data_IF_137700832318
#
_entry.id   IF_137700832318
#
_cell.length_a   1.000
_cell.length_b   1.000
_cell.length_c   1.000
_cell.angle_alpha   90.00
_cell.angle_beta   90.00
_cell.angle_gamma   90.00
#
_symmetry.space_group_name_H-M   'P 1'
#
loop_
_entity.id
_entity.type
_entity.pdbx_description
1 polymer ?
#
# COMPACT_ATOMS: atom_id res chain seq x y z
N UNK A 1 -9.76 -16.37 -9.04
CA UNK A 1 -9.62 -15.67 -9.65
C UNK A 1 -8.72 -15.05 -8.59
N UNK A 2 -7.52 -13.99 -9.50
CA UNK A 2 -6.65 -12.98 -8.88
C UNK A 2 -7.55 -11.69 -8.70
N UNK A 3 -8.49 -12.17 -7.34
CA UNK A 3 -8.87 -9.86 -7.34
C UNK A 3 -8.24 -9.30 -7.37
N UNK A 4 -8.45 -8.76 -8.16
CA UNK A 4 -7.47 -7.61 -8.25
C UNK A 4 -7.32 -6.77 -7.33
N UNK A 5 -5.49 -6.59 -6.60
CA UNK A 5 -5.22 -5.58 -5.14
C UNK A 5 -5.91 -4.35 -5.33
N UNK A 6 -6.21 -3.70 -4.17
CA UNK A 6 -6.77 -2.29 -4.65
C UNK A 6 -6.02 -1.37 -5.55
N UNK A 7 -6.29 -0.35 -6.37
CA UNK A 7 -6.00 0.25 -7.13
C UNK A 7 -4.49 1.13 -6.04
N UNK A 8 -5.12 1.46 -5.26
CA UNK A 8 -3.80 2.27 -4.16
C UNK A 8 -2.62 1.43 -3.73
N UNK A 9 -2.60 0.10 -3.62
CA UNK A 9 -1.49 -0.69 -3.55
C UNK A 9 -0.90 -2.31 -4.99
N UNK A 10 -2.25 -1.91 -5.33
CA UNK A 10 -2.27 -2.89 -6.07
C UNK A 10 -1.75 -2.73 -7.97
N UNK A 11 -1.83 -1.54 -8.14
CA UNK A 11 -1.45 -0.35 -9.67
C UNK A 11 -0.78 -0.39 -10.32
N UNK A 12 0.63 -0.81 -9.24
CA UNK A 12 2.36 -1.64 -9.52
C UNK A 12 2.75 -0.50 -10.37
N UNK A 13 2.49 0.88 -10.34
CA UNK A 13 3.11 2.20 -11.29
C UNK A 13 4.17 2.57 -10.13
N UNK A 14 4.19 2.87 -8.75
CA UNK A 14 5.03 3.47 -7.93
C UNK A 14 5.01 2.52 -6.71
N UNK A 15 5.99 2.58 -5.98
CA UNK A 15 6.81 2.34 -4.94
C UNK A 15 5.94 2.30 -3.43
N UNK A 16 5.55 1.83 -3.19
CA UNK A 16 4.24 1.95 -2.27
C UNK A 16 5.02 2.41 -0.35
N UNK A 17 6.02 2.24 -0.50
CA UNK A 17 6.93 2.57 1.19
C UNK A 17 7.66 4.00 0.70
N UNK A 18 8.19 3.95 -0.78
CA UNK A 18 9.14 5.19 -0.70
C UNK A 18 8.30 6.48 -2.13
N UNK A 19 7.50 5.91 -2.83
CA UNK A 19 6.68 7.08 -4.02
C UNK A 19 7.89 7.36 -4.93
N UNK A 20 8.49 6.42 -5.30
CA UNK A 20 9.66 6.15 -6.31
C UNK A 20 9.09 5.39 -7.61
N UNK A 21 9.30 5.37 -8.78
CA UNK A 21 9.35 4.38 -9.50
C UNK A 21 8.90 2.91 -9.24
N UNK A 22 8.12 2.43 -9.51
CA UNK A 22 7.81 0.47 -9.05
C UNK A 22 9.27 0.11 -9.68
N UNK A 23 9.46 -0.87 -8.48
CA UNK A 23 11.09 -1.24 -8.50
C UNK A 23 12.28 -0.56 -8.01
N UNK A 24 12.32 0.50 -7.20
CA UNK A 24 12.74 1.18 -6.63
C UNK A 24 13.24 0.13 -5.58
N UNK A 25 14.38 0.34 -4.77
CA UNK A 25 14.71 -0.23 -3.63
C UNK A 25 13.84 0.20 -2.42
N UNK A 26 13.16 -1.43 -1.58
CA UNK A 26 12.01 -0.98 -0.82
C UNK A 26 13.06 -1.14 0.18
N UNK A 27 12.55 -0.21 1.68
CA UNK A 27 12.93 -0.32 2.98
C UNK A 27 13.58 -1.61 3.69
N UNK A 28 14.25 -1.83 4.37
CA UNK A 28 14.51 -3.29 5.22
C UNK A 28 13.24 -3.38 6.24
N UNK A 29 12.63 -2.48 6.60
CA UNK A 29 11.56 -2.40 7.40
C UNK A 29 10.08 -2.84 6.44
N UNK A 30 10.03 -2.07 5.77
CA UNK A 30 8.98 -2.66 4.68
C UNK A 30 8.92 -4.18 4.09
N UNK A 31 10.30 -4.41 3.83
CA UNK A 31 10.72 -5.76 3.17
C UNK A 31 10.07 -6.97 4.69
N UNK A 32 10.09 -6.52 5.62
CA UNK A 32 9.91 -7.10 7.09
C UNK A 32 8.42 -7.20 7.38
N UNK A 33 7.30 -6.38 6.51
CA UNK A 33 6.06 -6.37 6.65
C UNK A 33 6.17 -5.35 8.00
N UNK A 34 6.78 -4.41 8.78
CA UNK A 34 7.12 -3.51 9.24
C UNK A 34 5.95 -2.56 9.53
N UNK A 35 5.98 -2.21 8.30
CA UNK A 35 6.01 -0.43 7.68
C UNK A 35 4.32 -0.60 6.94
N UNK A 36 3.31 0.14 7.00
CA UNK A 36 2.44 0.36 5.93
C UNK A 36 2.57 0.77 4.93
N UNK A 37 1.85 0.37 3.81
CA UNK A 37 1.93 1.35 2.51
C UNK A 37 1.87 2.85 2.68
N UNK A 38 2.71 4.17 2.60
CA UNK A 38 3.08 5.49 2.70
C UNK A 38 2.31 6.14 1.38
N UNK A 39 2.79 5.47 -0.04
CA UNK A 39 2.47 5.97 -0.74
C UNK A 39 1.16 4.99 -1.95
N UNK A 40 0.30 5.99 -2.81
CA UNK A 40 -0.08 5.49 -3.57
C UNK A 40 0.26 4.53 -4.46
N UNK A 41 0.18 3.43 -5.08
CA UNK A 41 0.88 2.64 -6.67
C UNK A 41 0.54 3.00 -7.39
N UNK A 42 -0.83 3.79 -7.69
CA UNK A 42 -1.59 4.38 -8.83
C UNK A 42 -1.11 6.05 -9.46
N UNK A 43 -0.40 6.50 -8.51
CA UNK A 43 -0.56 8.09 -8.66
C UNK A 43 0.69 8.78 -7.99
N UNK A 44 1.29 7.62 -6.78
CA UNK A 44 2.88 8.18 -6.34
C UNK A 44 2.15 9.58 -4.83
N UNK A 45 1.01 9.57 -4.96
CA UNK A 45 0.41 10.35 -3.79
C UNK A 45 1.24 10.11 -2.36
N UNK A 46 1.39 10.66 -1.71
CA UNK A 46 1.27 10.15 -0.21
C UNK A 46 0.34 9.98 0.40
N UNK A 47 -0.68 9.35 1.07
CA UNK A 47 -1.60 8.59 1.49
C UNK A 47 -1.74 9.43 3.25
N UNK A 48 -3.46 9.26 3.51
CA UNK A 48 -3.07 8.76 5.13
C UNK A 48 -2.81 7.52 5.51
N UNK A 49 -2.52 7.52 6.47
CA UNK A 49 -2.32 5.96 7.08
C UNK A 49 -2.92 5.81 8.41
N UNK A 50 -3.28 5.01 9.41
CA UNK A 50 -3.92 4.85 10.14
C UNK A 50 -3.16 3.08 10.96
N UNK A 51 -2.52 3.27 11.85
CA UNK A 51 -2.15 2.23 12.56
C UNK A 51 -3.12 1.68 13.47
N UNK A 52 -3.36 0.87 13.77
CA UNK A 52 -4.24 -0.23 14.91
C UNK A 52 -3.87 -1.15 15.44
N UNK A 53 -3.81 -1.62 16.62
CA UNK A 53 -3.69 -2.69 17.08
C UNK A 53 -3.43 -4.26 16.09
N UNK A 54 -4.68 -4.47 15.76
CA UNK A 54 -4.94 -4.98 14.60
C UNK A 54 -4.86 -5.11 13.14
N UNK A 55 -3.74 -4.48 13.09
CA UNK A 55 -3.65 -3.90 11.69
C UNK A 55 -3.52 -2.48 10.86
N UNK A 56 -4.17 -1.78 10.11
CA UNK A 56 -3.90 -0.67 8.98
C UNK A 56 -4.82 -0.49 8.36
N UNK A 57 -5.10 0.98 8.02
CA UNK A 57 -6.06 1.46 6.64
C UNK A 57 -5.09 2.54 6.22
N UNK A 58 -5.12 2.82 4.87
CA UNK A 58 -4.44 3.75 4.07
C UNK A 58 -5.38 4.54 2.85
N UNK A 59 -5.40 5.52 3.01
CA UNK A 59 -6.33 6.33 2.36
C UNK A 59 -5.74 7.39 1.12
N UNK A 60 -5.77 7.01 -0.23
CA UNK A 60 -5.42 7.53 -1.52
C UNK A 60 -6.79 8.94 -1.60
N UNK A 61 -6.66 10.07 -1.51
CA UNK A 61 -7.32 11.13 -2.02
C UNK A 61 -8.04 10.69 -3.09
N UNK A 62 -7.75 10.27 -4.28
CA UNK A 62 -8.06 9.81 -5.84
C UNK A 62 -8.75 8.42 -5.75
N UNK A 63 -8.00 7.38 -5.11
CA UNK A 63 -7.97 6.07 -5.72
C UNK A 63 -8.33 4.76 -4.19
N UNK A 64 -8.62 5.95 -3.53
CA UNK A 64 -9.87 5.11 -2.25
C UNK A 64 -9.31 5.05 -1.09
N UNK A 65 -9.37 3.83 -0.34
CA UNK A 65 -9.08 3.00 0.59
C UNK A 65 -8.40 1.69 0.41
N UNK A 66 -7.78 1.44 1.49
CA UNK A 66 -7.58 0.04 1.51
C UNK A 66 -7.31 -0.26 3.03
N UNK A 67 -7.67 -1.42 3.36
CA UNK A 67 -7.47 -1.99 4.83
C UNK A 67 -6.50 -3.03 4.76
N UNK A 68 -5.68 -3.52 5.42
CA UNK A 68 -4.98 -4.73 6.08
C UNK A 68 -5.84 -5.87 5.49
N UNK A 69 -6.93 -5.73 6.28
CA UNK A 69 -7.95 -6.86 6.76
C UNK A 69 -8.13 -7.64 5.38
N UNK A 70 -8.71 -6.59 4.08
CA UNK A 70 -8.95 -7.06 2.92
C UNK A 70 -7.40 -7.50 2.01
N UNK A 71 -6.14 -7.18 1.96
CA UNK A 71 -5.40 -7.84 1.84
C UNK A 71 -4.55 -9.20 2.17
N UNK A 72 -5.25 -9.65 3.80
CA UNK A 72 -4.93 -10.73 4.57
C UNK A 72 -5.52 -12.07 3.34
N UNK A 73 -7.14 -11.39 3.53
CA UNK A 73 -8.02 -12.38 2.80
C UNK A 73 -8.03 -12.42 1.34
N UNK A 74 -6.76 -11.70 0.63
CA UNK A 74 -6.22 -12.29 -0.61
C UNK A 74 -4.84 -13.21 -0.82
N UNK A 75 -4.29 -13.51 0.51
CA UNK A 75 -3.11 -14.16 0.54
C UNK A 75 -2.81 -15.67 0.50
#
# INVERSE_FOLDING_TARGET
>A
MLDELPAPVGAGVYNVYTGAPAGSEVPTAAQLGLEPPRFCAGCGRRMIVQVRPDGWWAKCSRHGLVDSKDLEAQR
#
